data_IF_247987132057
#
_entry.id   IF_247987132057
#
_cell.length_a   1.000
_cell.length_b   1.000
_cell.length_c   1.000
_cell.angle_alpha   90.00
_cell.angle_beta   90.00
_cell.angle_gamma   90.00
#
_symmetry.space_group_name_H-M   'P 1'
#
loop_
_entity.id
_entity.type
_entity.pdbx_description
1 polymer ?
#
# COMPACT_ATOMS: atom_id res chain seq x y z
N UNK A 1 14.97 -11.22 11.48
CA UNK A 1 13.78 -11.84 11.18
C UNK A 1 13.11 -10.11 11.29
N UNK A 2 12.57 -9.72 9.97
CA UNK A 2 11.32 -8.49 10.11
C UNK A 2 11.14 -9.04 11.09
N UNK A 3 10.76 -8.00 12.10
CA UNK A 3 9.76 -8.10 13.61
C UNK A 3 8.58 -6.97 13.14
N UNK A 4 7.66 -7.83 12.40
CA UNK A 4 6.36 -6.84 12.39
C UNK A 4 5.38 -6.79 13.50
N UNK A 5 5.77 -7.14 14.56
CA UNK A 5 5.03 -7.23 15.95
C UNK A 5 5.18 -6.51 17.31
N UNK A 6 4.12 -6.46 17.77
CA UNK A 6 4.71 -5.31 19.17
C UNK A 6 5.82 -5.32 19.89
N UNK A 7 6.18 -4.29 20.09
CA UNK A 7 7.77 -4.65 20.60
C UNK A 7 9.00 -4.14 19.49
N UNK A 8 9.05 -4.01 18.40
CA UNK A 8 9.95 -3.64 17.76
C UNK A 8 10.36 -2.20 17.49
N UNK A 9 11.72 -2.22 18.56
CA UNK A 9 12.23 -0.60 18.85
C UNK A 9 12.43 0.43 17.69
N UNK A 10 12.37 0.06 16.51
CA UNK A 10 12.44 0.23 15.31
C UNK A 10 10.99 0.99 14.50
N UNK A 11 10.07 0.48 14.87
CA UNK A 11 8.86 1.00 14.55
C UNK A 11 7.85 1.66 15.46
N UNK A 12 8.06 3.12 16.24
CA UNK A 12 7.80 3.60 17.14
C UNK A 12 8.15 4.91 17.56
N UNK A 13 7.59 6.04 18.67
CA UNK A 13 7.33 7.44 18.57
C UNK A 13 8.64 7.09 19.76
N UNK A 14 9.22 8.87 19.06
CA UNK A 14 10.59 8.67 20.28
C UNK A 14 10.58 10.08 20.40
N UNK A 15 10.46 10.72 21.84
CA UNK A 15 10.45 11.94 22.61
C UNK A 15 11.88 12.36 21.85
N UNK A 16 12.42 13.38 21.00
CA UNK A 16 13.25 14.77 20.55
C UNK A 16 13.40 15.86 21.49
N UNK A 17 14.75 16.54 21.49
CA UNK A 17 15.42 17.47 22.36
C UNK A 17 14.49 18.57 22.22
N UNK A 18 14.32 18.84 20.75
CA UNK A 18 12.83 20.18 21.37
C UNK A 18 11.42 19.84 21.98
N UNK A 19 11.60 18.34 22.28
CA UNK A 19 10.19 18.34 22.62
C UNK A 19 9.34 17.79 22.13
N UNK A 20 9.19 17.72 20.55
CA UNK A 20 8.58 17.42 19.06
C UNK A 20 8.83 15.65 19.64
N UNK A 21 7.93 14.64 18.53
CA UNK A 21 8.46 12.95 18.41
C UNK A 21 8.91 12.70 17.33
N UNK A 22 9.30 11.95 16.96
CA UNK A 22 9.49 11.39 15.52
C UNK A 22 9.50 9.71 15.77
N UNK A 23 8.73 9.57 14.76
CA UNK A 23 7.95 7.87 14.37
C UNK A 23 9.43 7.49 13.67
N UNK A 24 10.29 6.39 13.83
CA UNK A 24 11.14 5.65 12.97
C UNK A 24 10.40 4.60 12.73
N UNK A 25 10.95 3.79 11.35
CA UNK A 25 10.67 2.88 11.03
C UNK A 25 11.75 2.16 9.88
N UNK A 26 12.02 0.75 10.57
CA UNK A 26 13.11 -0.10 10.38
C UNK A 26 12.34 -1.26 10.38
N UNK A 27 11.45 -1.92 9.75
CA UNK A 27 11.07 -2.95 9.81
C UNK A 27 11.46 -4.17 9.36
N UNK A 28 12.73 -3.54 8.19
CA UNK A 28 13.38 -4.18 7.34
C UNK A 28 14.76 -4.69 7.53
N UNK A 29 15.61 -5.12 7.38
CA UNK A 29 17.22 -5.38 7.85
C UNK A 29 17.86 -4.32 7.03
N UNK A 30 17.81 -3.86 5.95
CA UNK A 30 18.41 -2.41 5.40
C UNK A 30 18.02 -1.32 6.14
N UNK A 31 16.86 -1.05 6.37
CA UNK A 31 16.25 -0.07 6.74
C UNK A 31 16.23 0.04 8.77
N UNK A 32 16.30 -0.78 9.10
CA UNK A 32 16.71 -1.36 10.83
C UNK A 32 18.45 -0.97 10.36
N UNK A 33 19.43 -1.65 9.53
CA UNK A 33 20.60 -1.00 9.72
C UNK A 33 20.99 0.43 9.18
N UNK A 34 20.14 0.76 8.09
CA UNK A 34 20.45 2.19 7.98
C UNK A 34 19.91 3.21 9.07
N UNK A 35 19.05 3.02 9.52
CA UNK A 35 18.32 4.04 10.95
C UNK A 35 18.94 3.64 11.97
N UNK A 36 19.99 2.95 12.25
CA UNK A 36 21.04 2.45 13.72
C UNK A 36 22.30 3.35 12.51
N UNK A 37 22.75 3.10 11.65
CA UNK A 37 23.84 4.09 11.60
C UNK A 37 23.77 5.92 11.46
N UNK A 38 22.29 6.30 10.93
CA UNK A 38 22.00 7.24 11.26
C UNK A 38 22.07 7.79 12.87
N UNK A 39 21.57 6.95 13.94
CA UNK A 39 21.78 7.09 15.54
C UNK A 39 22.46 7.28 15.93
N UNK A 40 23.66 6.06 15.52
CA UNK A 40 24.91 5.91 15.91
C UNK A 40 24.59 5.07 17.18
N UNK A 41 23.83 3.84 17.56
CA UNK A 41 23.96 3.12 18.66
C UNK A 41 23.11 1.82 18.16
N UNK A 42 22.86 0.79 19.32
CA UNK A 42 22.69 -0.18 18.66
C UNK A 42 21.47 -0.45 18.78
N UNK A 43 20.66 -1.73 18.26
CA UNK A 43 19.04 -2.02 18.38
C UNK A 43 18.32 -2.01 19.68
N UNK A 44 18.81 -1.26 20.92
CA UNK A 44 18.23 -1.66 22.17
C UNK A 44 17.18 -0.39 22.28
N UNK A 45 16.34 -0.66 22.86
CA UNK A 45 15.02 0.54 23.08
C UNK A 45 15.77 1.59 23.54
N UNK A 46 16.59 1.37 25.01
CA UNK A 46 16.80 2.46 25.92
C UNK A 46 18.00 3.58 25.17
N UNK A 47 19.25 2.69 24.22
CA UNK A 47 19.77 3.33 23.52
C UNK A 47 19.32 4.18 22.36
N UNK A 48 18.50 3.93 22.04
CA UNK A 48 17.62 4.05 20.28
C UNK A 48 16.84 6.05 21.36
N UNK A 49 15.86 5.87 22.19
CA UNK A 49 15.63 6.63 23.20
C UNK A 49 17.05 7.75 23.29
N UNK A 50 17.87 6.98 24.20
CA UNK A 50 18.85 8.09 24.14
C UNK A 50 19.38 8.76 23.17
N UNK A 51 19.35 8.20 22.05
CA UNK A 51 19.94 8.61 20.70
C UNK A 51 19.00 9.89 20.39
N UNK A 52 17.72 9.35 20.17
CA UNK A 52 16.91 10.52 20.05
C UNK A 52 16.64 11.46 20.71
N UNK A 53 16.61 11.29 21.89
CA UNK A 53 16.32 12.36 22.85
C UNK A 53 17.60 13.59 22.52
N UNK A 54 18.54 13.67 22.12
CA UNK A 54 19.76 14.68 21.76
C UNK A 54 19.32 15.05 20.64
N UNK A 55 18.61 15.15 19.95
CA UNK A 55 18.16 15.47 18.17
C UNK A 55 17.02 16.37 18.56
N UNK A 56 17.10 17.30 17.51
CA UNK A 56 15.74 17.87 17.49
C UNK A 56 15.22 16.84 16.08
N UNK A 57 13.49 17.19 16.23
CA UNK A 57 12.72 16.68 15.53
C UNK A 57 12.70 16.69 13.72
N UNK A 58 12.90 17.51 13.50
CA UNK A 58 13.13 17.47 12.04
C UNK A 58 15.08 17.89 11.32
N UNK A 59 15.38 17.72 12.31
CA UNK A 59 16.76 17.67 12.03
C UNK A 59 17.06 15.78 11.73
N UNK A 60 16.64 15.31 12.55
CA UNK A 60 16.22 13.79 12.55
C UNK A 60 15.82 13.34 11.09
N UNK A 61 14.49 13.78 11.02
CA UNK A 61 13.79 13.29 9.84
C UNK A 61 14.51 13.52 8.56
N UNK A 62 15.34 14.41 8.52
CA UNK A 62 15.53 14.82 7.18
C UNK A 62 16.77 13.77 7.33
N UNK A 63 17.84 13.64 8.67
CA UNK A 63 18.99 12.81 8.20
C UNK A 63 18.43 12.04 7.78
N UNK A 64 17.83 11.47 8.67
CA UNK A 64 17.02 9.81 7.98
C UNK A 64 16.37 9.77 6.54
N UNK A 65 15.74 10.73 5.70
CA UNK A 65 15.60 10.99 4.75
C UNK A 65 16.82 10.95 3.78
N UNK A 66 18.10 11.98 4.39
CA UNK A 66 19.23 11.88 3.40
C UNK A 66 19.72 10.88 3.37
N UNK A 67 19.78 9.28 4.02
CA UNK A 67 20.26 8.55 4.18
C UNK A 67 19.40 7.70 3.76
N UNK A 68 17.90 7.58 2.85
CA UNK A 68 17.15 7.04 2.12
C UNK A 68 16.39 5.95 3.13
N UNK A 69 16.31 6.61 4.69
CA UNK A 69 15.95 5.43 5.46
C UNK A 69 14.67 6.52 5.80
N UNK A 70 13.54 5.72 6.58
CA UNK A 70 12.16 5.47 6.93
C UNK A 70 11.83 6.03 7.77
N UNK A 71 11.20 8.10 8.53
CA UNK A 71 11.13 8.33 9.84
C UNK A 71 10.88 9.68 9.67
N UNK A 72 9.77 10.23 10.54
CA UNK A 72 9.30 11.20 10.45
C UNK A 72 8.68 11.83 11.71
N UNK A 73 8.87 13.31 11.18
CA UNK A 73 8.27 13.96 12.86
C UNK A 73 6.55 14.11 12.66
N UNK A 74 6.34 14.17 14.29
CA UNK A 74 5.43 13.73 14.22
C UNK A 74 4.74 15.16 14.03
N UNK A 75 3.25 15.42 13.34
CA UNK A 75 2.87 17.45 12.89
C UNK A 75 1.47 16.95 13.24
N UNK A 76 1.03 18.56 13.81
CA UNK A 76 -0.74 18.51 13.81
C UNK A 76 -1.06 18.55 12.42
N UNK A 77 -2.20 18.25 11.77
CA UNK A 77 -2.97 18.55 10.72
C UNK A 77 -2.88 20.55 10.40
N UNK A 78 -3.10 21.34 11.32
CA UNK A 78 -2.26 22.56 10.60
C UNK A 78 -1.16 22.66 9.96
N UNK A 79 0.50 22.09 10.86
CA UNK A 79 1.38 21.85 10.15
C UNK A 79 1.79 21.30 9.51
N UNK A 80 1.18 19.98 9.15
CA UNK A 80 0.64 19.30 7.59
C UNK A 80 -0.11 20.37 6.91
N UNK A 81 -0.69 20.51 6.90
CA UNK A 81 -1.19 21.69 5.97
C UNK A 81 -0.15 22.58 5.68
N UNK A 82 0.20 23.31 6.31
CA UNK A 82 1.24 24.47 6.15
C UNK A 82 2.90 23.60 5.88
N UNK A 83 3.24 22.51 5.60
CA UNK A 83 4.44 21.86 5.30
C UNK A 83 4.26 21.76 3.57
N UNK A 84 4.89 22.13 3.07
CA UNK A 84 5.05 22.31 1.75
C UNK A 84 4.64 21.06 0.57
N UNK A 85 4.77 19.55 1.49
CA UNK A 85 4.36 18.16 0.80
C UNK A 85 2.40 18.48 1.27
N UNK A 86 2.22 18.67 2.05
CA UNK A 86 0.76 19.04 2.39
C UNK A 86 0.03 19.68 1.57
N UNK A 87 0.54 21.06 1.37
CA UNK A 87 0.30 22.28 0.57
C UNK A 87 0.52 21.46 -0.95
N UNK A 88 1.34 21.15 -1.58
CA UNK A 88 1.20 20.36 -2.93
C UNK A 88 0.24 19.49 -3.04
N UNK A 89 -0.43 18.79 -2.10
CA UNK A 89 -1.12 17.97 -2.18
C UNK A 89 -2.65 18.16 -2.17
N UNK A 90 -2.82 19.28 -1.13
CA UNK A 90 -4.37 20.04 -0.76
C UNK A 90 -5.35 19.44 -1.72
N UNK A 91 -5.02 20.40 -3.20
CA UNK A 91 -6.20 20.27 -4.04
C UNK A 91 -5.85 18.89 -4.95
N UNK A 92 -5.60 17.71 -4.33
CA UNK A 92 -5.44 17.05 -5.63
C UNK A 92 -6.58 16.02 -4.90
N UNK A 93 -7.41 15.11 -5.88
CA UNK A 93 -8.53 14.29 -5.44
C UNK A 93 -7.54 13.32 -4.67
N UNK A 94 -8.69 12.26 -4.11
CA UNK A 94 -8.39 11.30 -3.09
C UNK A 94 -7.99 9.69 -4.34
N UNK A 95 -7.55 9.80 -5.02
CA UNK A 95 -7.78 9.03 -6.18
C UNK A 95 -7.77 9.82 -7.70
N UNK A 96 -6.10 10.06 -7.97
CA UNK A 96 -5.95 10.55 -9.85
C UNK A 96 -6.17 9.37 -10.92
N UNK A 97 -6.98 9.66 -11.64
CA UNK A 97 -7.44 8.73 -13.09
C UNK A 97 -6.83 10.05 -14.27
N UNK A 98 -5.37 9.67 -14.49
CA UNK A 98 -5.21 10.45 -15.96
C UNK A 98 -4.84 9.05 -17.27
N UNK A 99 -5.21 10.25 -17.98
CA UNK A 99 -5.05 9.31 -19.40
C UNK A 99 -3.48 9.50 -19.82
N UNK A 100 -3.03 8.23 -20.28
CA UNK A 100 -1.34 7.99 -20.59
C UNK A 100 -1.33 8.16 -21.83
N UNK A 101 -2.15 7.56 -22.93
CA UNK A 101 -1.88 7.32 -23.91
C UNK A 101 -3.38 7.13 -24.61
N UNK A 102 -4.17 7.20 -25.87
CA UNK A 102 -4.49 6.68 -26.77
C UNK A 102 -4.52 5.12 -27.15
N UNK A 103 -5.90 4.62 -27.46
CA UNK A 103 -5.85 3.42 -28.36
C UNK A 103 -7.36 3.11 -28.16
N UNK A 104 -8.06 1.96 -28.55
CA UNK A 104 -9.18 1.89 -29.65
C UNK A 104 -10.01 1.73 -28.10
N UNK A 105 -11.21 1.49 -27.07
CA UNK A 105 -12.39 1.09 -26.51
C UNK A 105 -11.89 0.01 -26.50
N UNK A 106 -12.07 -0.60 -25.51
CA UNK A 106 -11.62 -1.76 -24.85
C UNK A 106 -12.64 -2.56 -23.95
N UNK A 107 -13.71 -3.18 -23.76
CA UNK A 107 -14.58 -3.57 -23.38
C UNK A 107 -14.08 -4.28 -21.95
N UNK A 108 -14.80 -4.72 -20.97
CA UNK A 108 -14.47 -5.53 -19.71
C UNK A 108 -15.03 -6.81 -20.31
N UNK A 109 -14.51 -7.68 -20.38
CA UNK A 109 -15.21 -8.89 -20.60
C UNK A 109 -16.38 -9.38 -20.33
N UNK A 110 -17.21 -10.07 -20.57
CA UNK A 110 -18.67 -10.13 -20.19
C UNK A 110 -17.96 -11.62 -19.14
N UNK A 111 -18.87 -11.91 -18.25
CA UNK A 111 -18.84 -13.13 -17.26
C UNK A 111 -19.93 -12.88 -16.56
N UNK A 112 -20.06 -14.18 -15.26
CA UNK A 112 -20.73 -14.15 -14.23
C UNK A 112 -20.64 -13.27 -12.90
N UNK A 113 -19.41 -12.37 -13.40
CA UNK A 113 -18.86 -11.35 -11.80
C UNK A 113 -18.26 -10.23 -13.02
N UNK A 114 -18.16 -9.00 -11.56
CA UNK A 114 -18.20 -7.91 -12.51
C UNK A 114 -16.42 -7.55 -13.72
N UNK A 115 -15.81 -8.45 -12.92
CA UNK A 115 -14.27 -8.36 -13.23
C UNK A 115 -13.75 -9.56 -13.87
N UNK A 116 -14.51 -10.60 -14.24
CA UNK A 116 -14.39 -12.02 -15.03
C UNK A 116 -13.53 -11.86 -15.94
N UNK A 117 -12.33 -12.34 -16.25
CA UNK A 117 -11.96 -12.57 -17.70
C UNK A 117 -10.83 -11.42 -17.10
N UNK A 118 -10.21 -9.91 -16.27
CA UNK A 118 -9.72 -9.07 -16.25
C UNK A 118 -8.76 -9.38 -15.48
N UNK A 119 -7.67 -9.80 -16.50
CA UNK A 119 -6.27 -10.38 -15.68
C UNK A 119 -4.97 -9.06 -14.57
N UNK A 120 -4.81 -9.30 -13.81
CA UNK A 120 -3.97 -7.84 -12.80
C UNK A 120 -2.99 -8.68 -12.64
N UNK A 121 -1.62 -7.75 -12.96
CA UNK A 121 -0.63 -8.16 -12.32
C UNK A 121 -0.26 -6.99 -11.33
N UNK A 122 -0.02 -7.76 -9.96
CA UNK A 122 0.21 -7.69 -8.59
C UNK A 122 2.12 -7.52 -7.96
N UNK A 123 2.20 -6.42 -8.43
CA UNK A 123 3.93 -6.28 -7.93
C UNK A 123 3.70 -5.58 -6.78
N UNK A 124 3.09 -5.05 -5.75
CA UNK A 124 2.58 -4.24 -4.90
C UNK A 124 3.18 -5.33 -3.28
N UNK A 125 3.15 -4.66 -2.50
CA UNK A 125 3.87 -4.85 -1.13
C UNK A 125 3.40 -4.98 0.43
N UNK A 126 3.02 -5.44 1.04
CA UNK A 126 2.85 -4.97 2.65
C UNK A 126 1.09 -5.09 2.97
N UNK A 127 0.65 -3.79 2.38
CA UNK A 127 -1.14 -3.74 2.85
C UNK A 127 -1.64 -2.85 1.80
N UNK A 128 -1.24 -1.66 1.25
CA UNK A 128 -2.11 -0.80 0.23
C UNK A 128 -2.19 -1.34 -0.71
N UNK A 129 -1.29 -1.90 -1.52
CA UNK A 129 -1.49 -2.52 -2.75
C UNK A 129 -2.18 -3.67 -2.56
N UNK A 130 -1.83 -4.73 -1.83
CA UNK A 130 -1.96 -6.05 -1.59
C UNK A 130 -3.74 -5.90 -1.52
N UNK A 131 -4.16 -4.63 -0.24
CA UNK A 131 -5.71 -4.84 -0.45
C UNK A 131 -6.93 -4.28 -2.00
N UNK A 132 -5.74 -3.59 -2.78
CA UNK A 132 -6.14 -3.19 -4.07
C UNK A 132 -6.31 -4.16 -4.63
N UNK A 133 -5.48 -5.19 -5.16
CA UNK A 133 -5.26 -6.35 -5.75
C UNK A 133 -6.33 -7.40 -5.07
N UNK A 134 -6.50 -7.75 -3.86
CA UNK A 134 -7.78 -8.61 -2.99
C UNK A 134 -9.08 -8.47 -3.31
N UNK A 135 -9.38 -6.91 -3.55
CA UNK A 135 -10.53 -6.31 -4.19
C UNK A 135 -10.85 -6.38 -5.36
N UNK A 136 -10.15 -6.25 -5.80
CA UNK A 136 -10.14 -6.58 -7.72
C UNK A 136 -10.44 -8.60 -7.79
N UNK A 137 -9.42 -9.49 -7.20
CA UNK A 137 -9.92 -10.61 -7.27
C UNK A 137 -11.39 -10.83 -6.66
N UNK A 138 -11.88 -10.35 -5.66
CA UNK A 138 -13.12 -10.19 -4.76
C UNK A 138 -14.22 -9.80 -5.50
N UNK A 139 -13.95 -9.31 -6.92
CA UNK A 139 -14.67 -8.96 -7.76
C UNK A 139 -14.49 -9.86 -9.39
N UNK A 140 -14.28 -11.11 -8.91
CA UNK A 140 -13.87 -11.85 -10.37
C UNK A 140 -12.26 -11.60 -10.91
N UNK A 141 -11.90 -10.77 -10.46
CA UNK A 141 -10.15 -10.66 -11.75
C UNK A 141 -9.08 -12.06 -11.07
N UNK A 142 -8.49 -12.06 -12.53
CA UNK A 142 -7.50 -12.73 -11.81
C UNK A 142 -6.61 -11.93 -11.30
N UNK A 143 -5.94 -12.35 -10.71
CA UNK A 143 -5.02 -11.95 -10.17
C UNK A 143 -3.73 -12.65 -9.77
N UNK A 144 -2.57 -11.89 -10.16
CA UNK A 144 -1.33 -12.89 -10.35
C UNK A 144 -0.59 -12.13 -9.36
N UNK A 145 -0.17 -12.45 -8.24
CA UNK A 145 1.12 -11.48 -7.10
C UNK A 145 2.31 -12.17 -7.52
N UNK A 146 3.30 -11.22 -8.25
CA UNK A 146 4.76 -11.30 -8.37
C UNK A 146 5.53 -10.60 -7.43
N UNK A 147 5.76 -11.51 -6.99
CA UNK A 147 7.32 -10.84 -5.79
C UNK A 147 8.84 -11.65 -6.24
N UNK A 148 9.90 -11.30 -5.34
CA UNK A 148 10.60 -12.22 -5.88
C UNK A 148 11.23 -13.06 -4.01
N UNK A 149 12.13 -14.10 -4.85
CA UNK A 149 12.40 -14.76 -3.03
C UNK A 149 13.48 -14.03 -2.35
N UNK A 150 14.22 -13.16 -3.13
CA UNK A 150 14.91 -11.84 -2.23
C UNK A 150 14.10 -10.60 -1.63
N UNK A 151 12.85 -10.55 -1.93
CA UNK A 151 12.16 -9.44 -1.49
C UNK A 151 11.93 -10.15 -0.03
N UNK A 152 11.89 -9.12 1.16
CA UNK A 152 11.89 -9.61 2.51
C UNK A 152 10.18 -9.13 2.79
N UNK A 153 8.91 -9.84 3.16
CA UNK A 153 7.93 -10.18 3.10
C UNK A 153 7.67 -10.51 4.68
N UNK A 154 5.98 -10.19 4.71
CA UNK A 154 5.35 -10.68 6.52
C UNK A 154 4.58 -11.62 5.79
N UNK A 155 4.46 -12.76 6.68
CA UNK A 155 3.73 -13.87 6.45
C UNK A 155 2.27 -13.44 6.87
N UNK A 156 2.12 -13.06 8.02
CA UNK A 156 0.90 -12.24 8.18
C UNK A 156 -0.14 -11.31 7.42
N UNK A 157 0.94 -10.98 6.63
CA UNK A 157 0.15 -9.52 5.96
C UNK A 157 -0.21 -10.32 4.56
N UNK A 158 0.63 -11.58 4.32
CA UNK A 158 0.02 -12.31 2.94
C UNK A 158 -1.04 -13.43 3.39
N UNK A 159 -1.05 -14.35 4.11
CA UNK A 159 -2.60 -14.51 5.13
C UNK A 159 -3.75 -13.55 5.09
N UNK A 160 -3.42 -12.22 5.02
CA UNK A 160 -4.51 -11.00 5.05
C UNK A 160 -4.87 -10.71 3.81
N UNK A 161 -3.71 -10.43 3.06
CA UNK A 161 -3.88 -10.15 1.86
C UNK A 161 -3.72 -10.67 0.36
N UNK A 162 -3.85 -11.95 0.90
CA UNK A 162 -3.18 -12.65 -0.77
C UNK A 162 -4.21 -13.66 -1.21
N UNK A 163 -5.96 -13.15 -0.07
CA UNK A 163 -7.01 -14.23 -0.75
C UNK A 163 -7.54 -13.75 -2.45
N UNK A 164 -7.92 -14.59 -3.15
CA UNK A 164 -7.93 -14.76 -4.26
C UNK A 164 -7.02 -14.38 -5.75
N UNK A 165 -5.64 -14.88 -4.69
CA UNK A 165 -4.66 -14.43 -5.84
C UNK A 165 -3.70 -15.55 -6.00
N UNK A 166 -3.27 -15.85 -7.25
CA UNK A 166 -2.57 -16.53 -7.44
C UNK A 166 -0.99 -15.81 -6.80
N UNK A 167 0.00 -16.65 -6.46
CA UNK A 167 1.43 -15.95 -6.28
C UNK A 167 2.49 -16.94 -6.77
N UNK A 168 3.09 -15.82 -7.39
CA UNK A 168 4.62 -16.84 -8.46
C UNK A 168 5.73 -15.67 -8.10
N UNK A 169 6.98 -16.52 -8.04
CA UNK A 169 8.03 -15.33 -8.05
C UNK A 169 8.53 -15.19 -9.58
N UNK A 170 8.99 -13.72 -9.68
CA UNK A 170 10.04 -13.38 -10.98
C UNK A 170 11.35 -12.53 -10.24
N UNK A 171 12.66 -12.70 -10.34
CA UNK A 171 13.58 -11.85 -10.11
C UNK A 171 14.12 -11.04 -11.25
N UNK A 172 13.60 -9.84 -10.87
CA UNK A 172 14.21 -8.81 -11.71
C UNK A 172 15.42 -8.45 -12.34
N UNK A 173 15.97 -8.93 -11.37
CA UNK A 173 17.91 -9.24 -11.70
C UNK A 173 18.49 -10.23 -12.28
N UNK A 174 17.29 -10.90 -13.09
CA UNK A 174 17.56 -12.24 -13.79
C UNK A 174 17.25 -11.68 -15.32
N UNK A 175 17.67 -11.69 -16.28
CA UNK A 175 16.86 -11.14 -17.55
C UNK A 175 16.02 -12.26 -17.90
N UNK A 176 16.17 -13.76 -17.93
CA UNK A 176 15.00 -14.32 -18.11
C UNK A 176 13.54 -14.19 -17.39
N UNK A 177 13.47 -13.47 -16.00
CA UNK A 177 12.48 -13.35 -15.44
C UNK A 177 11.70 -12.08 -15.70
N UNK A 178 12.58 -11.20 -16.57
CA UNK A 178 11.93 -9.77 -16.67
C UNK A 178 11.34 -9.46 -18.20
N UNK A 179 12.02 -10.91 -18.95
CA UNK A 179 11.53 -11.16 -20.25
C UNK A 179 10.19 -12.18 -20.15
N UNK A 180 9.85 -12.99 -18.92
CA UNK A 180 8.99 -13.38 -18.32
C UNK A 180 7.77 -12.00 -17.90
N UNK A 181 8.24 -11.37 -17.46
CA UNK A 181 6.91 -10.62 -17.00
C UNK A 181 6.78 -9.55 -17.73
N UNK A 182 7.42 -9.53 -18.87
CA UNK A 182 7.27 -9.23 -20.24
C UNK A 182 6.15 -9.31 -20.76
N UNK A 183 5.87 -10.55 -21.12
CA UNK A 183 5.89 -11.50 -21.38
C UNK A 183 3.98 -11.68 -21.32
N UNK A 184 4.22 -11.83 -19.49
CA UNK A 184 2.69 -11.59 -18.39
C UNK A 184 1.92 -10.40 -19.16
N UNK A 185 2.86 -9.41 -19.46
CA UNK A 185 2.50 -7.65 -19.13
C UNK A 185 1.11 -7.67 -20.65
N UNK A 186 2.11 -8.26 -21.79
CA UNK A 186 1.17 -8.61 -23.09
C UNK A 186 -0.41 -8.72 -22.91
N UNK A 187 -0.05 -9.48 -22.05
CA UNK A 187 -1.81 -9.94 -21.78
C UNK A 187 -2.35 -9.62 -20.51
N UNK A 188 -2.00 -8.58 -19.73
CA UNK A 188 -2.45 -7.74 -18.74
C UNK A 188 -3.56 -6.50 -19.20
N UNK A 189 -4.55 -6.86 -18.02
CA UNK A 189 -5.27 -5.32 -17.98
C UNK A 189 -4.57 -4.29 -17.15
N UNK A 190 -4.56 -4.78 -16.08
CA UNK A 190 -4.21 -3.71 -14.67
C UNK A 190 -2.77 -4.31 -14.58
N UNK A 191 -2.26 -3.32 -14.16
CA UNK A 191 -0.84 -3.16 -13.62
C UNK A 191 -0.27 -2.38 -12.06
N UNK A 192 -0.27 -3.33 -11.32
CA UNK A 192 0.11 -2.09 -9.97
C UNK A 192 1.34 -2.58 -9.18
N UNK A 193 1.85 -1.51 -8.72
CA UNK A 193 2.88 -0.92 -8.22
C UNK A 193 3.04 -0.25 -6.96
N UNK A 194 3.84 -0.71 -5.66
CA UNK A 194 4.12 0.40 -5.16
C UNK A 194 5.44 0.64 -4.82
N UNK A 195 6.36 0.05 -5.20
CA UNK A 195 7.59 0.37 -5.07
C UNK A 195 8.30 2.19 -4.91
N UNK A 196 9.17 2.41 -4.82
CA UNK A 196 10.03 3.73 -5.01
C UNK A 196 9.72 4.48 -6.37
N UNK A 197 9.47 5.60 -6.13
CA UNK A 197 9.45 6.08 -7.53
C UNK A 197 10.60 5.76 -8.09
N UNK A 198 10.01 5.52 -10.00
CA UNK A 198 11.06 4.61 -11.19
C UNK A 198 11.59 3.75 -10.67
N UNK A 199 11.53 3.10 -9.65
CA UNK A 199 12.00 2.09 -9.31
C UNK A 199 11.84 0.64 -10.57
N UNK A 200 10.43 0.43 -11.22
CA UNK A 200 10.26 -0.46 -12.15
C UNK A 200 10.53 0.00 -12.94
N UNK A 201 10.51 1.62 -13.24
CA UNK A 201 10.72 2.65 -14.68
C UNK A 201 12.25 1.85 -15.41
N UNK A 202 12.85 2.26 -14.12
CA UNK A 202 14.27 1.84 -14.24
C UNK A 202 14.56 0.36 -15.22
N UNK A 203 13.69 -0.61 -15.13
CA UNK A 203 13.64 -1.75 -15.33
C UNK A 203 12.81 -2.02 -16.36
N UNK A 204 11.93 -1.11 -17.49
CA UNK A 204 11.06 -0.81 -18.07
C UNK A 204 9.34 -1.49 -18.34
N UNK A 205 9.21 -0.83 -16.43
CA UNK A 205 7.78 -1.53 -16.40
C UNK A 205 7.36 0.13 -15.80
N UNK A 206 7.35 1.15 -16.18
CA UNK A 206 6.88 2.52 -16.30
C UNK A 206 6.24 2.53 -16.74
N UNK A 207 4.81 3.61 -16.22
CA UNK A 207 3.53 4.05 -16.85
C UNK A 207 3.46 4.11 -18.75
N UNK A 208 4.00 4.42 -18.91
CA UNK A 208 4.18 5.15 -20.48
C UNK A 208 4.77 4.14 -21.59
N UNK A 209 5.56 3.04 -20.63
CA UNK A 209 6.46 1.66 -21.31
C UNK A 209 5.11 0.75 -21.41
N UNK A 210 5.05 0.95 -20.23
CA UNK A 210 3.55 -0.75 -20.28
C UNK A 210 2.42 0.15 -21.02
N UNK A 211 1.92 1.20 -21.28
CA UNK A 211 0.93 1.70 -22.63
C UNK A 211 1.58 1.10 -23.52
N UNK A 212 3.01 1.21 -24.25
CA UNK A 212 3.30 0.90 -25.48
C UNK A 212 3.37 -0.34 -25.53
N UNK A 213 3.65 -0.97 -24.20
CA UNK A 213 3.59 -2.96 -24.54
C UNK A 213 1.90 -3.41 -24.52
N UNK A 214 1.02 -2.83 -23.73
CA UNK A 214 -0.10 -2.78 -23.82
C UNK A 214 -0.98 -1.59 -24.09
N UNK A 215 -1.39 -1.60 -24.78
CA UNK A 215 -2.74 -0.30 -25.40
C UNK A 215 -3.73 -0.54 -24.75
N UNK A 216 -4.09 -0.05 -23.87
CA UNK A 216 -5.18 0.00 -23.33
C UNK A 216 -4.86 -0.36 -21.73
N UNK A 217 -4.08 -0.28 -21.04
CA UNK A 217 -3.66 -1.16 -19.65
C UNK A 217 -3.96 0.18 -18.59
N UNK A 218 -4.17 -0.51 -17.63
CA UNK A 218 -4.91 0.46 -16.65
C UNK A 218 -3.13 0.48 -15.62
N UNK A 219 -2.21 1.65 -15.59
CA UNK A 219 -1.26 1.80 -14.42
C UNK A 219 -1.64 1.52 -13.39
N UNK A 220 -1.60 1.07 -12.35
CA UNK A 220 -1.56 2.03 -10.67
C UNK A 220 -0.16 1.99 -10.24
N UNK A 221 -0.17 2.90 -9.49
CA UNK A 221 0.69 3.61 -8.29
C UNK A 221 0.01 3.76 -6.87
N UNK A 222 0.68 3.19 -6.14
CA UNK A 222 0.59 3.33 -4.35
C UNK A 222 1.44 3.60 -4.24
N UNK A 223 1.48 4.67 -3.43
CA UNK A 223 2.45 5.24 -2.35
C UNK A 223 2.48 6.04 -1.15
N UNK A 224 2.89 6.60 0.13
CA UNK A 224 3.11 6.91 1.08
C UNK A 224 2.94 8.59 0.99
N UNK A 225 3.11 9.27 0.39
CA UNK A 225 3.55 10.61 0.06
C UNK A 225 2.77 11.53 -1.07
N UNK A 226 2.30 10.33 -1.88
CA UNK A 226 1.65 11.53 -3.14
C UNK A 226 2.85 11.58 -4.61
N UNK A 227 2.30 11.96 -5.49
CA UNK A 227 2.92 11.45 -7.03
C UNK A 227 3.74 13.28 -7.14
N UNK A 228 3.42 14.07 -6.20
CA UNK A 228 3.85 15.54 -6.46
C UNK A 228 4.59 15.73 -5.30
N UNK A 229 5.20 17.35 -5.19
CA UNK A 229 5.52 17.97 -4.43
C UNK A 229 6.77 17.68 -3.51
N UNK A 230 7.61 17.98 -2.97
CA UNK A 230 9.55 17.49 -2.36
C UNK A 230 9.49 16.27 -1.67
N UNK A 231 8.30 15.20 -1.16
CA UNK A 231 8.47 14.19 -0.44
C UNK A 231 8.10 12.94 -1.84
N UNK A 232 7.97 13.34 -2.65
CA UNK A 232 7.33 12.42 -3.71
C UNK A 232 8.04 11.17 -3.84
N UNK A 233 9.63 11.59 -3.69
CA UNK A 233 10.54 10.04 -3.94
C UNK A 233 11.00 10.08 -2.25
N UNK A 234 10.69 10.19 -1.43
CA UNK A 234 10.79 9.68 0.00
C UNK A 234 10.09 8.53 0.14
N UNK A 235 10.64 7.09 0.83
CA UNK A 235 9.95 6.20 1.01
C UNK A 235 9.14 6.47 2.61
N UNK A 236 7.86 5.58 2.27
CA UNK A 236 7.21 5.86 3.59
C UNK A 236 5.91 4.76 3.73
N UNK A 237 5.50 4.45 4.92
CA UNK A 237 4.47 3.64 5.36
C UNK A 237 3.46 4.03 5.99
N UNK A 238 2.32 3.01 6.48
CA UNK A 238 1.35 3.74 7.01
C UNK A 238 1.44 4.35 8.01
N UNK A 239 2.53 4.24 9.46
CA UNK A 239 2.80 4.63 10.38
C UNK A 239 3.09 6.14 10.31
N UNK A 240 3.95 6.29 9.14
CA UNK A 240 4.15 7.86 8.72
C UNK A 240 3.47 8.71 8.41
N UNK A 241 2.46 8.24 7.49
CA UNK A 241 1.46 8.98 7.06
C UNK A 241 0.39 9.21 8.00
N UNK A 242 0.08 8.50 9.01
CA UNK A 242 -0.56 8.96 10.31
C UNK A 242 0.44 9.57 11.18
N UNK A 243 1.83 9.70 11.07
CA UNK A 243 2.36 10.64 12.01
C UNK A 243 2.69 11.99 11.63
N UNK A 244 2.39 11.91 10.03
CA UNK A 244 3.40 13.23 9.54
C UNK A 244 1.76 14.35 9.20
N UNK A 245 0.65 13.25 8.94
CA UNK A 245 -0.89 14.46 8.80
C UNK A 245 -1.52 14.83 9.54
N UNK A 246 -1.03 14.43 11.10
CA UNK A 246 -1.44 15.29 12.45
C UNK A 246 -2.62 13.69 12.75
N UNK A 247 -2.94 12.31 11.85
CA UNK A 247 -3.75 11.70 12.56
C UNK A 247 -2.92 11.20 14.14
N UNK A 248 -1.85 10.77 13.76
CA UNK A 248 -1.07 10.64 15.26
C UNK A 248 -1.39 11.30 16.58
N UNK A 249 -1.48 13.11 15.89
CA UNK A 249 -1.84 13.67 17.07
C UNK A 249 -2.95 14.19 17.31
N UNK A 250 -4.23 13.76 16.81
CA UNK A 250 -5.54 13.39 16.62
C UNK A 250 -5.82 12.13 17.87
N UNK A 251 -5.40 11.05 17.47
CA UNK A 251 -5.43 10.11 18.22
C UNK A 251 -4.99 10.12 19.79
N UNK A 252 -3.63 10.80 19.69
CA UNK A 252 -3.08 10.83 21.06
C UNK A 252 -3.30 12.30 21.44
N UNK A 253 -2.07 12.77 21.81
CA UNK A 253 -1.83 14.58 22.09
C UNK A 253 -0.71 14.87 21.23
N UNK A 254 -0.82 16.54 20.92
CA UNK A 254 0.53 16.63 20.42
C UNK A 254 1.96 16.40 21.25
N UNK A 255 2.05 16.80 22.36
CA UNK A 255 3.01 16.25 23.56
C UNK A 255 2.87 14.81 23.50
N UNK A 256 2.01 14.01 23.47
CA UNK A 256 2.42 12.22 23.50
C UNK A 256 1.43 11.72 22.12
N UNK A 257 1.64 12.01 21.03
CA UNK A 257 1.04 11.25 19.93
C UNK A 257 1.38 9.85 19.94
N UNK A 258 0.38 9.31 19.55
CA UNK A 258 -0.12 7.98 19.35
C UNK A 258 -0.87 7.16 17.99
N UNK A 259 -0.58 6.33 17.42
CA UNK A 259 -1.13 5.48 16.32
C UNK A 259 -2.41 5.25 16.82
N UNK A 260 -3.04 5.07 15.41
CA UNK A 260 -4.43 4.19 15.25
C UNK A 260 -4.27 2.84 15.47
N UNK A 261 -5.18 2.26 16.14
CA UNK A 261 -4.93 1.02 16.31
C UNK A 261 -5.03 -0.36 15.00
N UNK A 262 -5.13 0.44 13.92
CA UNK A 262 -5.71 -0.19 12.65
C UNK A 262 -4.47 0.52 11.40
N UNK A 263 -4.30 -0.25 10.49
CA UNK A 263 -4.07 0.40 9.37
C UNK A 263 -4.74 1.13 8.44
N UNK A 264 -5.15 2.05 8.96
CA UNK A 264 -6.52 2.78 8.39
C UNK A 264 -6.12 3.11 7.04
N UNK A 265 -5.15 4.04 6.97
CA UNK A 265 -4.30 4.46 5.76
C UNK A 265 -3.99 3.63 4.46
N UNK A 266 -3.84 2.56 4.93
CA UNK A 266 -3.21 1.21 4.20
C UNK A 266 -4.63 0.69 3.45
N UNK A 267 -5.54 0.12 4.11
CA UNK A 267 -6.57 -0.70 3.59
C UNK A 267 -7.11 0.57 2.86
N UNK A 268 -7.76 1.47 3.51
CA UNK A 268 -8.32 2.28 2.54
C UNK A 268 -7.79 3.26 1.17
N UNK A 269 -6.76 2.91 1.07
CA UNK A 269 -5.87 3.53 0.09
C UNK A 269 -6.07 2.35 -1.29
N UNK A 270 -5.78 1.69 -0.70
CA UNK A 270 -5.99 -0.20 -1.46
C UNK A 270 -7.40 0.20 -1.75
N UNK A 271 -8.61 0.50 -0.99
CA UNK A 271 -9.94 -0.09 -1.73
C UNK A 271 -10.40 1.41 -2.23
N UNK A 272 -9.54 2.23 -2.22
CA UNK A 272 -9.52 3.99 -3.61
C UNK A 272 -8.85 3.94 -4.38
N UNK A 273 -7.84 3.00 -4.64
CA UNK A 273 -6.95 2.48 -5.77
C UNK A 273 -7.54 1.32 -6.66
N UNK A 274 -8.62 0.64 -5.89
CA UNK A 274 -9.72 -0.32 -6.70
C UNK A 274 -10.70 0.33 -6.89
N UNK A 275 -11.22 1.05 -6.55
CA UNK A 275 -12.39 2.19 -7.19
C UNK A 275 -11.90 2.72 -8.45
N UNK A 276 -10.65 3.07 -8.09
CA UNK A 276 -9.98 4.22 -9.12
C UNK A 276 -9.59 3.48 -10.46
N UNK A 277 -9.33 2.22 -10.38
CA UNK A 277 -9.23 0.90 -11.36
C UNK A 277 -10.62 0.77 -12.00
N UNK A 278 -11.55 0.60 -11.45
CA UNK A 278 -13.11 0.09 -11.59
C UNK A 278 -13.47 1.33 -12.53
N UNK A 279 -13.17 2.30 -11.94
CA UNK A 279 -13.48 3.56 -12.70
C UNK A 279 -12.42 3.81 -14.31
N UNK A 280 -11.46 3.30 -14.35
CA UNK A 280 -10.21 3.32 -15.40
C UNK A 280 -10.72 2.32 -16.17
N UNK A 281 -10.81 1.34 -15.77
CA UNK A 281 -11.81 -0.08 -16.91
C UNK A 281 -12.95 0.54 -17.58
N UNK A 282 -13.88 1.03 -16.56
CA UNK A 282 -14.74 1.86 -17.29
C UNK A 282 -15.05 2.37 -18.51
N UNK A 283 -13.96 3.71 -17.96
CA UNK A 283 -13.49 4.82 -19.09
C UNK A 283 -13.04 3.80 -20.52
N UNK A 284 -11.52 3.18 -20.04
CA UNK A 284 -11.53 2.56 -21.44
C UNK A 284 -12.18 1.64 -22.05
N UNK A 285 -13.14 1.21 -21.56
CA UNK A 285 -14.37 0.87 -22.23
C UNK A 285 -15.22 1.01 -23.14
N UNK A 286 -15.33 2.56 -22.53
CA UNK A 286 -16.41 3.64 -23.77
C UNK A 286 -15.33 4.52 -24.71
N UNK A 287 -14.22 5.20 -23.96
CA UNK A 287 -13.64 6.18 -24.58
C UNK A 287 -12.10 5.31 -25.00
N UNK A 288 -11.72 4.14 -24.76
CA UNK A 288 -10.67 4.07 -25.34
C UNK A 288 -9.07 4.07 -24.22
N UNK A 289 -8.18 4.35 -24.65
CA UNK A 289 -6.94 4.54 -23.73
C UNK A 289 -6.47 3.70 -22.94
N UNK A 290 -5.06 4.02 -22.19
CA UNK A 290 -4.20 3.67 -21.50
C UNK A 290 -4.56 4.79 -20.21
N UNK A 291 -4.30 4.30 -18.64
CA UNK A 291 -4.68 5.31 -17.67
C UNK A 291 -3.98 4.74 -16.64
N UNK A 292 -3.71 6.01 -16.31
CA UNK A 292 -2.75 5.76 -14.89
C UNK A 292 -3.87 6.49 -13.53
N UNK A 293 -3.46 5.20 -12.60
CA UNK A 293 -4.59 5.28 -11.26
C UNK A 293 -3.66 5.89 -10.32
N UNK A 294 -3.44 7.14 -9.71
CA UNK A 294 -2.58 7.65 -8.38
C UNK A 294 -3.28 7.24 -6.94
N UNK A 295 -2.85 6.69 -5.91
CA UNK A 295 -3.21 6.72 -4.77
C UNK A 295 -2.25 7.03 -3.66
N UNK A 296 -2.60 7.59 -2.64
CA UNK A 296 -1.71 7.83 -1.35
C UNK A 296 -2.21 7.34 -0.09
N UNK A 297 -1.16 6.95 0.23
CA UNK A 297 -1.57 7.07 2.43
C UNK A 297 -2.43 8.41 2.81
N UNK A 298 -0.89 8.92 2.42
CA UNK A 298 -1.32 10.46 3.22
C UNK A 298 -2.29 11.28 2.55
N UNK A 299 -3.33 11.06 1.23
CA UNK A 299 -4.40 11.03 0.88
C UNK A 299 -5.67 11.00 1.11
N UNK A 300 -5.24 9.48 1.69
CA UNK A 300 -6.54 8.67 2.69
C UNK A 300 -6.41 9.05 4.05
N UNK A 301 -5.09 9.19 4.52
CA UNK A 301 -5.22 10.38 5.82
C UNK A 301 -5.34 11.62 6.09
N UNK A 302 -5.13 12.65 4.92
CA UNK A 302 -5.98 13.63 5.11
C UNK A 302 -7.91 13.50 4.80
N UNK A 303 -7.77 12.59 3.86
CA UNK A 303 -9.31 12.45 4.24
C UNK A 303 -10.06 11.87 5.49
N UNK A 304 -9.38 11.07 6.05
CA UNK A 304 -9.95 11.21 7.59
C UNK A 304 -9.96 12.42 8.28
N UNK A 305 -8.96 13.21 8.06
CA UNK A 305 -9.00 14.47 8.79
C UNK A 305 -10.17 15.46 8.44
N UNK A 306 -10.22 15.49 7.39
CA UNK A 306 -11.88 16.57 6.74
C UNK A 306 -13.03 15.43 6.90
N UNK A 307 -13.20 14.59 7.32
CA UNK A 307 -14.27 13.98 7.95
C UNK A 307 -14.38 14.02 9.52
N UNK A 308 -13.59 14.23 10.23
CA UNK A 308 -13.71 14.46 11.75
C UNK A 308 -14.08 13.11 12.33
N UNK A 309 -14.13 13.44 13.32
CA UNK A 309 -14.53 12.06 14.53
C UNK A 309 -16.09 12.11 13.93
N UNK A 310 -16.47 10.97 13.95
CA UNK A 310 -18.20 10.55 13.54
C UNK A 310 -18.57 9.88 15.11
N UNK A 311 -17.46 9.39 15.92
CA UNK A 311 -18.00 8.83 17.18
C UNK A 311 -16.87 9.29 18.35
N UNK A 312 -17.41 8.72 19.48
CA UNK A 312 -16.86 9.34 20.65
C UNK A 312 -15.99 8.18 21.08
N UNK A 313 -14.80 8.62 20.96
CA UNK A 313 -13.45 6.93 21.56
C UNK A 313 -13.98 6.55 22.70
N UNK A 314 -14.77 7.50 23.76
CA UNK A 314 -15.05 7.06 25.40
C UNK A 314 -16.13 5.84 25.21
N UNK A 315 -16.55 6.13 23.83
CA UNK A 315 -17.99 5.32 23.71
C UNK A 315 -17.99 4.07 23.44
N UNK A 316 -16.54 3.63 22.76
CA UNK A 316 -16.18 2.19 22.07
C UNK A 316 -15.88 1.12 23.25
N UNK A 317 -16.99 0.48 22.92
CA UNK A 317 -17.20 -0.68 23.80
C UNK A 317 -16.42 -2.32 23.37
N UNK A 318 -15.09 -2.12 22.60
CA UNK A 318 -14.71 -2.98 22.12
C UNK A 318 -15.07 -3.87 20.76
N UNK A 319 -14.43 -4.80 20.55
CA UNK A 319 -15.51 -5.59 19.36
C UNK A 319 -16.37 -5.87 19.23
N UNK A 320 -17.23 -6.08 20.22
CA UNK A 320 -18.66 -6.91 20.36
C UNK A 320 -18.34 -8.20 19.98
N UNK A 321 -19.66 -9.03 19.26
CA UNK A 321 -19.66 -10.45 18.52
C UNK A 321 -19.40 -10.08 17.02
N UNK A 322 -18.28 -10.17 16.39
CA UNK A 322 -18.39 -10.12 14.90
C UNK A 322 -18.24 -11.64 13.92
N UNK A 323 -19.23 -12.23 14.85
CA UNK A 323 -19.55 -13.36 13.89
C UNK A 323 -20.23 -13.39 12.57
N UNK A 324 -20.87 -12.46 12.41
CA UNK A 324 -21.50 -11.79 11.11
C UNK A 324 -20.52 -11.29 10.59
N UNK A 325 -19.69 -10.60 10.71
CA UNK A 325 -18.23 -9.79 10.02
C UNK A 325 -16.85 -10.64 9.45
N UNK A 326 -17.56 -11.99 9.70
CA UNK A 326 -16.00 -12.61 9.76
C UNK A 326 -16.71 -14.19 9.25
N UNK A 327 -15.41 -14.89 8.34
CA UNK A 327 -15.59 -15.97 7.41
C UNK A 327 -14.32 -16.91 7.54
N UNK A 328 -14.72 -18.21 8.35
CA UNK A 328 -13.46 -19.31 8.36
C UNK A 328 -13.40 -19.63 6.64
N UNK A 329 -12.08 -19.95 6.47
CA UNK A 329 -11.50 -21.02 5.44
C UNK A 329 -10.48 -21.50 6.21
N UNK A 330 -10.33 -23.06 5.41
CA UNK A 330 -9.01 -23.78 5.85
C UNK A 330 -8.25 -23.05 4.63
N UNK A 331 -7.00 -23.45 4.90
CA UNK A 331 -6.00 -22.75 4.49
C UNK A 331 -4.37 -23.11 4.18
N UNK A 332 -3.84 -22.94 3.76
CA UNK A 332 -2.34 -23.78 3.52
C UNK A 332 -1.59 -23.62 4.88
N UNK A 333 -2.32 -22.53 6.24
CA UNK A 333 -1.58 -22.47 7.24
C UNK A 333 -2.92 -22.89 8.32
N UNK A 334 -3.67 -23.41 7.77
CA UNK A 334 -4.51 -23.90 8.55
C UNK A 334 -6.02 -23.69 8.61
N UNK A 335 -6.98 -23.79 9.63
CA UNK A 335 -7.70 -22.61 9.78
C UNK A 335 -7.87 -21.25 9.84
N UNK A 336 -8.55 -20.21 9.09
CA UNK A 336 -8.30 -18.81 9.24
C UNK A 336 -9.42 -17.93 9.12
N UNK A 337 -9.85 -17.43 9.94
CA UNK A 337 -11.01 -16.95 10.32
C UNK A 337 -10.60 -15.39 9.74
N UNK A 338 -11.01 -14.74 8.72
CA UNK A 338 -11.10 -13.26 8.27
C UNK A 338 -12.43 -12.47 8.21
N UNK A 339 -11.86 -11.15 7.47
CA UNK A 339 -13.78 -10.52 7.29
C UNK A 339 -13.90 -10.48 6.50
N UNK A 340 -15.31 -10.95 6.70
CA UNK A 340 -16.21 -11.04 4.84
C UNK A 340 -16.05 -9.66 4.17
N UNK A 341 -16.28 -9.43 2.81
CA UNK A 341 -16.37 -8.50 1.68
C UNK A 341 -17.99 -7.77 2.66
N UNK A 342 -17.36 -6.58 2.63
CA UNK A 342 -18.29 -5.57 3.47
C UNK A 342 -19.41 -4.86 2.74
N UNK A 343 -18.93 -4.93 0.95
CA UNK A 343 -20.31 -4.88 0.47
C UNK A 343 -20.77 -6.06 -0.29
N UNK A 344 -22.25 -5.47 0.34
CA UNK A 344 -23.19 -6.64 -0.49
C UNK A 344 -23.74 -6.08 -1.82
N UNK A 345 -23.78 -7.47 -3.03
CA UNK A 345 -23.97 -7.32 -4.29
C UNK A 345 -25.08 -7.96 -4.58
N UNK A 346 -26.56 -7.60 -4.92
CA UNK A 346 -27.58 -8.68 -4.58
C UNK A 346 -27.62 -9.57 -6.16
N UNK A 347 -26.66 -9.16 -7.32
CA UNK A 347 -26.76 -9.59 -8.61
C UNK A 347 -25.23 -10.79 -8.57
N UNK A 348 -24.74 -9.97 -8.05
CA UNK A 348 -23.21 -10.57 -8.05
C UNK A 348 -22.30 -10.72 -7.02
N UNK A 349 -22.33 -11.43 -5.83
CA UNK A 349 -22.08 -11.53 -4.35
C UNK A 349 -20.08 -11.27 -4.02
N UNK A 350 -20.13 -10.63 -3.73
CA UNK A 350 -18.68 -10.66 -3.89
C UNK A 350 -17.74 -11.53 -2.74
N UNK A 351 -17.08 -12.23 -3.77
CA UNK A 351 -16.07 -13.73 -3.06
C UNK A 351 -14.27 -14.07 -3.78
N UNK A 352 -14.19 -14.55 -2.90
CA UNK A 352 -12.29 -14.84 -3.03
C UNK A 352 -12.94 -16.42 -3.88
N UNK A 353 -12.73 -16.90 -4.81
CA UNK A 353 -12.46 -18.22 -5.46
C UNK A 353 -11.26 -19.26 -4.95
N UNK A 354 -10.40 -18.42 -4.47
CA UNK A 354 -8.73 -19.02 -4.53
C UNK A 354 -8.92 -18.75 -2.75
N UNK A 355 -8.35 -19.41 -1.89
CA UNK A 355 -7.72 -19.40 -0.77
C UNK A 355 -6.33 -18.43 -0.52
N UNK A 356 -5.64 -17.76 0.55
CA UNK A 356 -4.33 -17.34 0.39
C UNK A 356 -3.79 -18.45 0.57
N UNK A 357 -2.30 -18.42 -0.36
CA UNK A 357 -1.24 -19.18 -0.72
C UNK A 357 -0.13 -18.84 0.46
N UNK A 358 0.81 -19.57 0.45
CA UNK A 358 2.27 -19.18 0.21
C UNK A 358 2.57 -18.59 -0.80
N UNK A 359 3.64 -17.40 -0.03
CA UNK A 359 4.19 -16.83 -1.59
C UNK A 359 4.95 -17.77 -2.28
N UNK A 360 5.21 -17.83 -3.97
CA UNK A 360 5.84 -18.34 -4.76
C UNK A 360 4.95 -20.01 -5.19
N UNK A 361 3.88 -20.13 -4.74
CA UNK A 361 3.36 -21.51 -5.12
C UNK A 361 3.16 -22.01 -6.29
N UNK A 362 2.83 -20.84 -6.97
CA UNK A 362 2.12 -20.97 -8.55
C UNK A 362 3.13 -20.53 -9.55
N UNK A 363 3.64 -21.36 -10.72
CA UNK A 363 4.38 -20.50 -11.81
C UNK A 363 3.62 -19.33 -12.65
N UNK A 364 4.67 -18.76 -12.82
CA UNK A 364 4.52 -17.30 -13.11
C UNK A 364 3.58 -17.12 -14.85
N UNK A 365 2.66 -17.50 -14.55
CA UNK A 365 1.26 -18.16 -15.84
C UNK A 365 -0.16 -17.62 -15.44
N UNK A 366 -0.41 -17.19 -16.50
CA UNK A 366 -2.35 -17.15 -16.15
C UNK A 366 -3.21 -18.53 -16.42
N UNK A 367 -4.27 -18.48 -15.09
CA UNK A 367 -4.63 -19.92 -15.20
C UNK A 367 -4.56 -19.88 -16.85
N UNK A 368 -5.19 -21.23 -17.06
CA UNK A 368 -6.34 -21.37 -18.19
C UNK A 368 -7.47 -21.20 -18.06
N UNK A 369 -7.98 -20.55 -19.38
CA UNK A 369 -9.21 -20.21 -19.04
C UNK A 369 -10.35 -21.00 -18.49
N UNK A 370 -11.28 -20.15 -17.57
CA UNK A 370 -12.39 -20.85 -16.74
C UNK A 370 -13.61 -21.34 -17.73
#
# INVERSE_FOLDING_TARGET
PPSWADGNPLVDLYRCRDGRWVHLHGNFPHLAAGTMAVLGCSRDRAEITAAVARRDAQELEDALAANRQCGAMARSAEEWAAHPQGQAMADLPRVEIIKLADSDPRPVPAGNRPLDGVRVLDLTRILAGPTHARTLAQYGADVLHITSPNLPSSQVWVMDTNQGKLSAYLDLDAPADVDRLRQLTTETDVFAEGFRAGALERRGFGPHQLAAIRPGIIYVSINCYGHVGPWRERPGWEQLAQTVTGLATAQGTPDRPQRMPVAACDYTTGYLAALGTLVALGRRAREGGSYHVRASLCQSAMWFQRLGPTCDPAQASGLGDTSELTTDADTAWGRLTYLTPCVEMSETPPAWLRQPVPLGTHPPSWPAGN
#
